data_IF_351831769439
#
_entry.id   IF_351831769439
#
_cell.length_a   1.000
_cell.length_b   1.000
_cell.length_c   1.000
_cell.angle_alpha   90.00
_cell.angle_beta   90.00
_cell.angle_gamma   90.00
#
_symmetry.space_group_name_H-M   'P 1'
#
loop_
_entity.id
_entity.type
_entity.pdbx_description
1 polymer ?
#
# COMPACT_ATOMS: atom_id res chain seq x y z
N UNK A 1 -13.47 -3.14 -10.33
CA UNK A 1 -13.18 -4.00 -8.46
C UNK A 1 -11.88 -3.04 -8.04
N UNK A 2 -12.52 -2.64 -6.59
CA UNK A 2 -11.57 -1.13 -6.14
C UNK A 2 -10.48 -2.11 -4.77
N UNK A 3 -9.27 -2.12 -5.11
CA UNK A 3 -8.37 -2.89 -4.00
C UNK A 3 -7.94 -1.58 -3.07
N UNK A 4 -7.32 -2.22 -1.64
CA UNK A 4 -7.09 -0.89 -0.92
C UNK A 4 -5.20 -2.08 -0.32
N UNK A 5 -4.82 -1.16 -0.77
CA UNK A 5 -3.39 -1.59 0.35
C UNK A 5 -2.79 -0.35 1.04
N UNK A 6 -2.24 -0.38 2.65
CA UNK A 6 -1.84 0.46 3.54
C UNK A 6 0.03 0.00 3.48
N UNK A 7 0.32 0.74 3.00
CA UNK A 7 1.92 1.44 3.29
C UNK A 7 2.16 1.86 4.36
N UNK A 8 3.37 1.36 5.10
CA UNK A 8 4.27 2.21 6.33
C UNK A 8 5.41 1.96 6.17
N UNK A 9 6.13 2.82 6.57
CA UNK A 9 7.32 3.17 6.53
C UNK A 9 8.83 2.41 7.42
N UNK A 10 8.03 2.01 8.60
CA UNK A 10 8.82 1.09 9.39
C UNK A 10 7.67 0.54 10.43
N UNK A 11 8.16 -0.25 11.25
CA UNK A 11 8.01 -1.04 12.19
C UNK A 11 6.92 -1.13 13.47
N UNK A 12 7.08 0.33 13.59
CA UNK A 12 6.10 1.06 14.79
C UNK A 12 4.60 1.24 13.96
N UNK A 13 4.96 1.56 12.73
CA UNK A 13 3.89 2.23 11.79
C UNK A 13 2.48 0.44 11.45
N UNK A 14 3.76 -0.13 11.00
CA UNK A 14 3.07 -1.60 10.84
C UNK A 14 1.99 -1.80 11.35
N UNK A 15 2.67 -2.55 13.38
CA UNK A 15 2.20 -2.99 14.52
C UNK A 15 1.51 -2.42 15.16
N UNK A 16 1.06 -1.19 14.81
CA UNK A 16 0.22 0.13 15.05
C UNK A 16 -1.44 -0.40 14.14
N UNK A 17 -0.71 -0.56 12.70
CA UNK A 17 -2.02 -0.72 11.58
C UNK A 17 -2.76 -1.84 12.14
N UNK A 18 -1.85 -3.20 11.86
CA UNK A 18 -2.09 -4.00 12.58
C UNK A 18 -2.73 -4.54 13.91
N UNK A 19 -2.62 -3.51 14.41
CA UNK A 19 -3.76 -3.98 15.76
C UNK A 19 -4.90 -3.04 15.51
N UNK A 20 -4.76 -2.21 15.20
CA UNK A 20 -6.20 -1.46 14.54
C UNK A 20 -7.00 -1.87 13.49
N UNK A 21 -6.59 -2.71 12.63
CA UNK A 21 -6.82 -3.70 11.71
C UNK A 21 -7.62 -4.67 12.20
N UNK A 22 -7.22 -5.47 13.09
CA UNK A 22 -7.60 -6.67 13.99
C UNK A 22 -8.88 -6.45 14.78
N UNK A 23 -9.00 -5.53 15.22
CA UNK A 23 -10.12 -4.39 16.13
C UNK A 23 -10.81 -3.54 15.31
N UNK A 24 -11.21 -3.86 14.27
CA UNK A 24 -12.25 -3.10 13.40
C UNK A 24 -12.06 -1.26 13.63
N UNK A 25 -10.89 -1.14 14.09
CA UNK A 25 -10.92 0.19 14.40
C UNK A 25 -10.28 1.57 13.26
N UNK A 26 -10.49 0.67 11.28
CA UNK A 26 -10.38 1.13 10.74
C UNK A 26 -11.32 1.25 9.59
N UNK A 27 -11.90 2.28 9.03
CA UNK A 27 -12.41 2.23 7.61
C UNK A 27 -12.40 1.53 6.55
N UNK A 28 -10.75 0.96 6.87
CA UNK A 28 -10.77 -0.30 5.76
C UNK A 28 -10.62 -1.88 6.47
N UNK A 29 -11.02 -2.62 5.90
CA UNK A 29 -11.57 -3.90 6.48
C UNK A 29 -10.74 -5.19 6.36
N UNK A 30 -10.16 -5.56 7.10
CA UNK A 30 -8.82 -6.87 6.97
C UNK A 30 -10.10 -7.91 5.82
N UNK A 31 -10.08 -7.82 4.88
CA UNK A 31 -11.39 -8.29 4.05
C UNK A 31 -10.54 -8.59 2.62
N UNK A 32 -11.29 -9.30 1.74
CA UNK A 32 -10.60 -9.53 0.02
C UNK A 32 -10.39 -8.30 -0.15
N UNK A 33 -11.26 -6.76 -0.14
CA UNK A 33 -10.37 -5.63 -0.13
C UNK A 33 -9.24 -5.62 -0.23
N UNK A 34 -8.50 -5.93 0.42
CA UNK A 34 -7.23 -5.10 0.80
C UNK A 34 -6.16 -6.34 0.46
N UNK A 35 -5.31 -6.24 -0.06
CA UNK A 35 -4.27 -6.75 -0.91
C UNK A 35 -3.41 -7.36 -0.56
N UNK A 36 -3.42 -7.45 1.31
CA UNK A 36 -2.81 -8.47 1.70
C UNK A 36 -3.20 -8.51 3.40
N UNK A 37 -3.28 -9.49 3.88
CA UNK A 37 -3.76 -9.71 4.97
C UNK A 37 -3.23 -8.67 6.07
N UNK A 38 -3.17 -7.46 5.64
CA UNK A 38 -2.67 -6.69 6.72
C UNK A 38 -1.66 -5.95 5.94
N UNK A 39 -0.96 -4.61 6.73
CA UNK A 39 -0.18 -3.31 5.78
C UNK A 39 1.20 -4.29 5.45
N UNK A 40 1.63 -3.62 4.81
CA UNK A 40 3.15 -3.93 3.73
C UNK A 40 4.45 -2.70 4.02
N UNK A 41 4.70 -3.29 5.13
CA UNK A 41 5.88 -2.36 5.53
C UNK A 41 6.92 -2.62 4.25
N UNK A 42 7.22 -1.58 3.53
CA UNK A 42 8.05 -0.93 2.13
C UNK A 42 8.32 1.13 2.50
N UNK A 43 9.25 1.28 1.97
CA UNK A 43 9.93 2.47 1.56
C UNK A 43 9.67 2.69 0.04
N UNK A 44 9.66 1.75 -0.64
CA UNK A 44 10.11 1.96 -2.44
C UNK A 44 8.53 1.41 -2.65
N UNK A 45 8.05 2.67 -3.21
CA UNK A 45 7.06 2.44 -4.57
C UNK A 45 7.30 1.57 -5.29
N UNK A 46 8.68 1.23 -6.15
CA UNK A 46 8.52 0.34 -7.10
C UNK A 46 8.85 -0.87 -6.81
N UNK A 47 9.52 -1.00 -5.33
CA UNK A 47 9.24 -2.45 -4.71
C UNK A 47 7.68 -2.79 -4.85
N UNK A 48 7.17 -2.12 -3.78
CA UNK A 48 5.62 -2.39 -3.78
C UNK A 48 4.87 -3.05 -5.42
N UNK A 49 4.61 -2.15 -6.26
CA UNK A 49 4.34 -2.18 -7.56
C UNK A 49 4.99 -3.37 -8.03
N UNK A 50 6.36 -3.74 -7.67
CA UNK A 50 6.86 -5.02 -8.70
C UNK A 50 6.48 -6.27 -8.20
N UNK A 51 6.12 -6.32 -6.22
CA UNK A 51 5.72 -7.71 -5.56
C UNK A 51 4.28 -7.73 -5.92
N UNK A 52 3.33 -6.93 -5.69
CA UNK A 52 2.24 -6.67 -5.58
C UNK A 52 1.08 -6.50 -7.00
N UNK A 53 1.76 -5.56 -7.59
CA UNK A 53 0.70 -5.12 -8.62
C UNK A 53 1.07 -5.49 -9.84
N UNK A 54 1.69 -6.14 -10.25
CA UNK A 54 2.49 -7.27 -11.08
C UNK A 54 1.65 -6.66 -12.83
N UNK A 55 2.42 -7.44 -14.31
CA UNK A 55 1.39 -7.08 -14.99
C UNK A 55 0.17 -7.54 -15.24
N UNK A 56 -0.13 -8.40 -14.91
CA UNK A 56 -2.01 -8.97 -14.97
C UNK A 56 -2.32 -8.38 -13.75
N UNK A 57 -2.21 -7.08 -12.67
CA UNK A 57 -2.98 -6.52 -12.21
C UNK A 57 -4.52 -5.33 -13.05
N UNK A 58 -5.50 -6.25 -12.85
CA UNK A 58 -6.52 -5.62 -13.24
C UNK A 58 -7.56 -4.73 -12.70
N UNK A 59 -7.29 -4.48 -11.69
CA UNK A 59 -7.80 -3.16 -10.66
C UNK A 59 -7.48 -2.26 -10.63
N UNK A 60 -8.35 -1.31 -10.13
CA UNK A 60 -7.76 -0.06 -9.59
C UNK A 60 -7.63 -0.14 -7.81
N UNK A 61 -6.24 0.31 -7.50
CA UNK A 61 -5.84 0.65 -6.07
C UNK A 61 -5.76 1.56 -5.54
N UNK A 62 -6.53 1.70 -3.95
CA UNK A 62 -6.17 2.91 -3.64
C UNK A 62 -4.93 2.55 -2.39
N UNK A 63 -3.97 3.53 -2.38
CA UNK A 63 -2.74 3.25 -1.85
C UNK A 63 -2.89 4.53 -0.46
N UNK A 64 -2.92 3.62 0.89
CA UNK A 64 -2.87 4.93 1.72
C UNK A 64 -1.33 4.61 2.52
N UNK A 65 -0.95 5.64 3.06
CA UNK A 65 0.65 5.66 3.07
C UNK A 65 1.10 6.03 4.77
N UNK A 66 1.79 5.30 5.81
CA UNK A 66 1.57 5.72 6.73
C UNK A 66 2.77 5.97 7.08
N UNK A 67 3.50 7.33 7.36
CA UNK A 67 4.83 7.67 6.94
C UNK A 67 4.84 8.54 8.24
N UNK A 68 6.27 8.80 9.05
CA UNK A 68 6.92 9.47 10.04
C UNK A 68 7.90 10.55 9.29
N UNK A 69 7.89 10.43 7.91
CA UNK A 69 9.05 11.43 7.28
C UNK A 69 7.95 12.39 6.69
N UNK A 70 7.65 13.79 6.66
CA UNK A 70 6.64 14.64 5.87
C UNK A 70 7.65 14.71 4.63
N UNK A 71 9.06 14.45 4.65
CA UNK A 71 9.90 14.83 3.21
C UNK A 71 9.76 13.26 2.75
N UNK A 72 9.09 12.06 2.87
CA UNK A 72 9.12 11.33 1.86
C UNK A 72 8.26 10.56 0.41
N UNK A 73 8.95 10.72 -0.32
CA UNK A 73 8.22 11.42 -2.02
C UNK A 73 7.88 9.70 -2.26
N UNK A 74 6.84 9.19 -2.67
CA UNK A 74 6.31 8.24 -3.24
C UNK A 74 6.85 8.10 -4.43
N UNK A 75 8.33 8.12 -5.11
CA UNK A 75 8.61 7.81 -6.39
C UNK A 75 8.75 6.58 -6.95
N UNK A 76 7.48 6.60 -8.05
CA UNK A 76 7.84 5.79 -8.44
C UNK A 76 8.86 6.03 -10.17
N UNK A 77 9.57 4.82 -10.40
CA UNK A 77 10.44 4.93 -11.56
C UNK A 77 9.65 5.24 -13.03
N UNK A 78 10.65 5.59 -13.90
CA UNK A 78 10.27 5.75 -15.04
C UNK A 78 9.77 4.57 -15.83
N UNK A 79 10.19 3.94 -15.67
CA UNK A 79 9.83 2.29 -16.06
C UNK A 79 8.57 2.41 -15.60
N UNK A 80 8.26 1.93 -14.59
CA UNK A 80 7.01 1.95 -13.54
C UNK A 80 5.54 2.68 -14.06
N UNK A 81 6.40 4.27 -14.01
CA UNK A 81 4.82 5.03 -14.85
C UNK A 81 4.29 5.21 -16.09
N UNK A 82 5.43 4.17 -16.80
CA UNK A 82 4.74 3.51 -18.29
C UNK A 82 3.53 3.06 -18.30
N UNK A 83 3.55 2.26 -17.01
CA UNK A 83 2.63 1.14 -17.35
C UNK A 83 1.63 1.17 -16.03
N UNK A 84 1.70 2.13 -15.26
CA UNK A 84 0.83 2.73 -14.28
C UNK A 84 -0.01 3.97 -14.78
N UNK A 85 -1.53 4.19 -15.09
CA UNK A 85 -1.87 5.24 -14.92
C UNK A 85 -2.04 5.83 -13.14
N UNK A 86 -1.58 7.26 -12.87
CA UNK A 86 -1.93 7.23 -11.70
C UNK A 86 -2.60 8.50 -12.10
N UNK A 87 -3.80 8.65 -11.37
CA UNK A 87 -4.87 9.98 -11.20
C UNK A 87 -4.47 10.69 -10.31
#
# INVERSE_FOLDING_TARGET
>A
MIKNAILCEGSAEEAIIELLLMNNCLIIENDESLLNEGPIRTRSADQFVNKHLGFSFKATINVYRIIDSKNEKFNLSKKIKRFLKVN
#
